data_IF_670207879877
#
_entry.id   IF_670207879877
#
_cell.length_a   1.000
_cell.length_b   1.000
_cell.length_c   1.000
_cell.angle_alpha   90.00
_cell.angle_beta   90.00
_cell.angle_gamma   90.00
#
_symmetry.space_group_name_H-M   'P 1'
#
loop_
_entity.id
_entity.type
_entity.pdbx_description
1 polymer ?
#
# COMPACT_ATOMS: atom_id res chain seq x y z
N UNK A 1 -10.42 3.82 -76.58
CA UNK A 1 -11.77 4.11 -75.84
C UNK A 1 -11.28 2.58 -74.74
N UNK A 2 -10.70 3.14 -73.54
CA UNK A 2 -11.75 3.60 -72.41
C UNK A 2 -12.85 3.60 -72.34
N UNK A 3 -13.15 2.43 -71.09
CA UNK A 3 -14.06 2.67 -69.68
C UNK A 3 -14.69 1.18 -69.08
N UNK A 4 -14.26 1.16 -67.93
CA UNK A 4 -14.65 1.69 -66.52
C UNK A 4 -15.09 0.73 -65.69
N UNK A 5 -14.24 0.64 -64.39
CA UNK A 5 -14.66 0.14 -63.02
C UNK A 5 -16.03 0.51 -62.66
N UNK A 6 -16.92 -1.08 -62.39
CA UNK A 6 -18.10 -0.87 -61.89
C UNK A 6 -17.59 -1.59 -60.20
N UNK A 7 -17.99 -0.26 -59.06
CA UNK A 7 -18.03 -1.06 -57.92
C UNK A 7 -19.36 -1.75 -58.08
N UNK A 8 -19.63 -2.94 -57.71
CA UNK A 8 -21.14 -3.46 -57.11
C UNK A 8 -20.87 -3.74 -55.13
N UNK A 9 -22.00 -2.83 -54.44
CA UNK A 9 -21.92 -3.06 -53.18
C UNK A 9 -22.76 -4.12 -53.62
N UNK A 10 -22.54 -5.33 -52.58
CA UNK A 10 -23.39 -6.24 -51.87
C UNK A 10 -23.59 -5.92 -50.35
N UNK A 11 -24.76 -5.82 -49.99
CA UNK A 11 -25.45 -5.70 -48.90
C UNK A 11 -25.24 -7.04 -47.91
N UNK A 12 -24.69 -7.47 -47.56
CA UNK A 12 -24.59 -8.42 -46.98
C UNK A 12 -25.12 -7.96 -45.42
N UNK A 13 -26.53 -8.72 -45.28
CA UNK A 13 -27.15 -8.84 -44.04
C UNK A 13 -26.82 -9.01 -43.10
N UNK A 14 -26.63 -8.36 -42.02
CA UNK A 14 -25.83 -9.08 -40.20
C UNK A 14 -26.96 -10.15 -39.98
N UNK A 15 -26.67 -11.29 -40.36
CA UNK A 15 -27.75 -12.48 -39.66
C UNK A 15 -27.08 -12.25 -38.18
N UNK A 16 -28.16 -11.73 -37.34
CA UNK A 16 -28.00 -11.67 -35.82
C UNK A 16 -27.42 -13.34 -35.00
N UNK A 17 -26.12 -13.32 -34.94
CA UNK A 17 -25.57 -14.13 -34.31
C UNK A 17 -26.14 -14.68 -32.58
N UNK A 18 -26.62 -15.70 -32.17
CA UNK A 18 -27.25 -15.83 -31.29
C UNK A 18 -26.27 -15.34 -30.17
N UNK A 19 -27.30 -14.87 -29.02
CA UNK A 19 -26.57 -14.52 -27.78
C UNK A 19 -26.66 -16.11 -27.19
N UNK A 20 -25.64 -16.63 -26.98
CA UNK A 20 -25.28 -17.79 -26.47
C UNK A 20 -24.77 -19.14 -26.54
N UNK A 21 -23.64 -19.29 -26.37
CA UNK A 21 -22.77 -20.48 -26.35
C UNK A 21 -22.08 -19.78 -25.16
N UNK A 22 -23.05 -20.83 -23.85
CA UNK A 22 -21.94 -20.79 -22.78
C UNK A 22 -20.75 -21.60 -22.76
N UNK A 23 -20.00 -21.22 -23.43
CA UNK A 23 -18.70 -21.55 -23.24
C UNK A 23 -18.21 -21.66 -22.01
N UNK A 24 -18.14 -22.70 -21.49
CA UNK A 24 -17.30 -23.14 -19.98
C UNK A 24 -16.29 -22.37 -19.86
N UNK A 25 -16.24 -21.59 -19.01
CA UNK A 25 -15.11 -20.86 -18.82
C UNK A 25 -13.92 -21.79 -18.09
N UNK A 26 -12.72 -21.89 -19.02
CA UNK A 26 -11.94 -23.09 -18.61
C UNK A 26 -11.19 -22.86 -17.23
N UNK A 27 -11.48 -24.32 -17.14
CA UNK A 27 -11.18 -24.34 -15.65
C UNK A 27 -10.05 -23.51 -15.24
N UNK A 28 -9.44 -22.86 -14.45
CA UNK A 28 -8.31 -22.07 -13.84
C UNK A 28 -7.70 -23.35 -13.41
N UNK A 29 -6.88 -23.86 -13.85
CA UNK A 29 -5.79 -24.17 -12.81
C UNK A 29 -5.07 -23.54 -12.34
N UNK A 30 -5.52 -23.51 -11.69
CA UNK A 30 -3.76 -22.74 -10.06
C UNK A 30 -2.98 -23.91 -10.46
N UNK A 31 -2.09 -23.14 -10.69
CA UNK A 31 -0.93 -23.83 -11.23
C UNK A 31 -0.08 -23.47 -9.78
N UNK A 32 0.55 -23.93 -8.97
CA UNK A 32 1.38 -23.45 -7.65
C UNK A 32 2.93 -22.82 -9.11
N UNK A 33 2.93 -23.39 -10.25
CA UNK A 33 4.02 -22.76 -11.30
C UNK A 33 3.80 -21.17 -11.20
N UNK A 34 2.92 -20.90 -11.22
CA UNK A 34 2.42 -19.51 -11.76
C UNK A 34 2.74 -18.37 -10.49
N UNK A 35 2.37 -19.30 -8.80
CA UNK A 35 2.21 -18.19 -7.82
C UNK A 35 3.19 -19.27 -6.71
N UNK A 36 4.57 -19.64 -6.52
CA UNK A 36 5.58 -19.43 -5.91
C UNK A 36 5.11 -19.37 -4.53
N UNK A 37 5.24 -19.81 -3.33
CA UNK A 37 5.20 -19.72 -2.38
C UNK A 37 6.38 -19.45 -1.38
N UNK A 38 7.10 -20.25 -1.63
CA UNK A 38 8.64 -19.81 -1.39
C UNK A 38 9.13 -18.89 -2.57
N UNK A 39 10.14 -17.88 -1.89
CA UNK A 39 10.73 -17.00 -2.24
C UNK A 39 11.54 -16.57 -1.90
N UNK A 40 12.50 -17.80 -1.19
CA UNK A 40 13.63 -17.79 -1.18
C UNK A 40 14.48 -17.02 0.15
N UNK A 41 15.25 -16.40 0.01
CA UNK A 41 16.46 -16.52 1.20
C UNK A 41 16.08 -14.41 1.62
N UNK A 42 15.68 -14.69 2.54
CA UNK A 42 14.45 -13.66 2.95
C UNK A 42 15.83 -11.89 3.62
N UNK A 43 17.30 -12.34 3.23
CA UNK A 43 18.25 -11.12 3.73
C UNK A 43 18.83 -11.48 5.56
N UNK A 44 19.52 -10.07 5.31
CA UNK A 44 19.77 -9.74 6.84
C UNK A 44 18.38 -9.03 7.99
N UNK A 45 18.16 -9.76 8.48
CA UNK A 45 16.86 -8.71 9.54
C UNK A 45 17.33 -8.28 10.66
N UNK A 46 17.07 -7.60 11.39
CA UNK A 46 16.81 -7.05 12.64
C UNK A 46 15.73 -6.14 13.65
N UNK A 47 15.44 -6.69 14.53
CA UNK A 47 14.89 -6.36 15.38
C UNK A 47 14.64 -4.61 16.00
N UNK A 48 13.60 -3.60 15.88
CA UNK A 48 14.04 -2.50 16.43
C UNK A 48 13.84 -2.38 18.10
N UNK A 49 14.29 -1.19 18.54
CA UNK A 49 14.32 -0.96 20.21
C UNK A 49 13.19 -0.82 20.03
N UNK A 50 12.17 -1.14 21.65
CA UNK A 50 10.81 -0.83 21.59
C UNK A 50 10.64 0.52 21.74
N UNK A 51 9.75 1.61 21.46
CA UNK A 51 9.45 2.75 21.20
C UNK A 51 8.78 2.95 23.26
N UNK A 52 8.76 4.09 23.59
CA UNK A 52 8.26 4.25 25.00
C UNK A 52 7.96 6.07 24.96
N UNK A 53 6.82 6.20 23.97
CA UNK A 53 6.93 7.43 23.47
C UNK A 53 5.93 8.19 24.87
N UNK A 54 5.16 7.34 25.88
CA UNK A 54 4.38 7.59 27.00
C UNK A 54 5.28 8.30 28.20
N UNK A 55 7.10 8.32 27.96
CA UNK A 55 7.74 9.15 28.88
C UNK A 55 8.64 10.26 27.84
N UNK A 56 8.62 9.63 26.87
CA UNK A 56 9.92 10.75 25.67
C UNK A 56 8.75 11.26 24.57
N UNK A 57 7.40 11.38 24.80
CA UNK A 57 7.01 12.22 24.25
C UNK A 57 7.09 13.82 24.12
N UNK A 58 7.83 14.40 23.89
CA UNK A 58 7.35 15.86 24.53
C UNK A 58 6.85 16.84 23.49
N UNK A 59 5.92 16.67 22.42
CA UNK A 59 5.51 16.90 21.11
C UNK A 59 4.37 18.24 21.89
N UNK A 60 3.67 17.78 22.79
CA UNK A 60 2.20 18.20 23.49
C UNK A 60 2.99 19.33 24.37
N UNK A 61 4.20 19.09 24.86
CA UNK A 61 4.38 20.25 25.93
C UNK A 61 5.18 21.19 24.91
N UNK A 62 6.36 20.81 24.30
CA UNK A 62 6.68 22.20 23.17
C UNK A 62 6.02 22.52 22.71
N UNK A 63 4.97 22.11 21.89
CA UNK A 63 4.50 22.58 20.75
C UNK A 63 2.93 23.13 20.75
N UNK A 64 2.25 22.95 22.25
CA UNK A 64 0.78 22.86 22.81
C UNK A 64 -0.05 22.47 21.79
N UNK A 65 -0.29 20.94 22.07
CA UNK A 65 -1.07 20.12 21.35
C UNK A 65 -2.44 20.29 22.31
N UNK A 66 -3.73 20.52 21.96
CA UNK A 66 -4.68 20.96 22.46
C UNK A 66 -5.60 19.88 22.99
N UNK A 67 -5.55 19.75 24.70
CA UNK A 67 -5.97 18.07 25.01
C UNK A 67 -7.76 17.89 24.45
N UNK A 68 -8.09 18.77 24.17
CA UNK A 68 -9.42 18.41 23.15
C UNK A 68 -9.16 17.55 21.88
N UNK A 69 -7.84 17.31 21.24
CA UNK A 69 -7.29 16.16 20.15
C UNK A 69 -6.31 15.64 20.73
N UNK A 70 -6.16 15.12 22.17
CA UNK A 70 -5.41 14.09 22.35
C UNK A 70 -5.34 12.90 21.67
N UNK A 71 -4.61 12.72 20.79
CA UNK A 71 -4.51 11.01 19.61
C UNK A 71 -3.43 10.34 20.30
N UNK A 72 -3.93 9.16 20.69
CA UNK A 72 -3.09 8.51 21.40
C UNK A 72 -1.91 8.26 20.41
N UNK A 73 -0.75 7.76 21.12
CA UNK A 73 0.38 7.38 20.28
C UNK A 73 0.09 6.74 19.29
N UNK A 74 0.52 7.60 17.98
CA UNK A 74 0.01 6.48 16.51
C UNK A 74 1.65 5.96 16.21
N UNK A 75 1.57 5.45 15.42
CA UNK A 75 2.71 5.18 14.63
C UNK A 75 3.35 6.25 13.59
N UNK A 76 2.71 6.80 13.73
CA UNK A 76 3.33 8.31 12.46
C UNK A 76 2.66 9.27 13.66
N UNK A 77 4.08 10.00 13.54
CA UNK A 77 3.55 11.12 14.35
C UNK A 77 3.63 12.48 13.46
N UNK A 78 1.86 12.74 13.88
CA UNK A 78 1.62 14.14 13.02
C UNK A 78 1.27 15.16 13.83
N UNK A 79 1.61 15.33 14.96
CA UNK A 79 1.26 16.28 15.97
C UNK A 79 2.25 17.44 15.76
N UNK A 80 3.08 17.41 14.74
CA UNK A 80 4.35 18.29 15.12
C UNK A 80 4.03 19.02 12.87
N UNK A 81 3.52 19.67 12.94
CA UNK A 81 3.55 20.78 11.87
C UNK A 81 5.11 20.88 11.40
N UNK A 82 5.69 20.68 10.19
CA UNK A 82 6.44 21.98 9.64
C UNK A 82 6.19 24.00 10.15
N UNK A 83 7.52 23.83 10.26
CA UNK A 83 6.77 25.55 10.76
C UNK A 83 6.17 26.16 10.02
N UNK A 84 6.56 26.12 8.26
CA UNK A 84 6.20 27.10 7.41
C UNK A 84 4.57 26.72 7.13
N UNK A 85 4.22 25.25 7.22
CA UNK A 85 2.93 24.79 7.25
C UNK A 85 1.69 25.96 7.05
N UNK A 86 1.11 25.99 5.96
CA UNK A 86 -0.33 27.06 5.51
C UNK A 86 -1.18 25.80 5.87
N UNK A 87 -2.81 26.81 5.61
CA UNK A 87 -3.83 25.82 5.48
C UNK A 87 -3.38 25.45 3.96
N UNK A 88 -3.93 24.31 3.33
CA UNK A 88 -4.03 23.72 2.06
C UNK A 88 -2.27 23.17 1.64
N UNK A 89 -1.95 23.10 2.49
CA UNK A 89 -0.11 22.30 1.99
C UNK A 89 -0.47 20.81 2.47
N UNK A 90 -0.14 20.14 1.22
CA UNK A 90 0.00 18.78 1.49
C UNK A 90 0.76 18.10 2.86
N UNK A 91 0.26 16.93 3.16
CA UNK A 91 0.21 16.20 3.46
C UNK A 91 2.37 15.69 3.34
N UNK A 92 3.18 15.88 4.58
CA UNK A 92 4.14 15.59 4.01
C UNK A 92 5.15 14.32 3.74
N UNK A 93 4.13 13.01 4.72
CA UNK A 93 4.26 11.75 4.84
C UNK A 93 3.25 11.67 3.05
N UNK A 94 2.78 12.25 2.39
CA UNK A 94 2.63 11.13 1.02
C UNK A 94 3.78 12.14 0.49
N UNK A 95 4.36 12.68 0.47
CA UNK A 95 5.47 13.19 -0.08
C UNK A 95 6.92 12.37 -0.45
N UNK A 96 6.83 11.24 0.06
CA UNK A 96 7.88 10.43 0.44
C UNK A 96 7.87 9.58 -0.99
N UNK A 97 7.03 9.62 -1.51
CA UNK A 97 7.16 8.67 -3.05
C UNK A 97 6.57 7.29 -2.56
N UNK A 98 7.84 6.28 -2.91
CA UNK A 98 7.38 5.02 -2.54
C UNK A 98 7.43 4.39 -0.94
N UNK A 99 7.98 5.54 -0.01
CA UNK A 99 8.33 5.57 1.38
C UNK A 99 6.90 6.07 2.11
N UNK A 100 5.79 6.60 1.16
CA UNK A 100 5.21 7.21 1.59
C UNK A 100 4.25 6.00 2.44
N UNK A 101 3.87 6.22 3.84
CA UNK A 101 2.44 5.17 4.49
C UNK A 101 1.47 5.41 3.53
N UNK A 102 0.64 4.06 3.44
CA UNK A 102 -0.64 3.46 2.46
C UNK A 102 -1.48 4.98 2.82
N UNK A 103 -1.56 5.61 1.94
CA UNK A 103 -3.05 6.52 1.96
C UNK A 103 -4.10 5.86 1.04
N UNK A 104 -5.04 6.99 0.25
CA UNK A 104 -5.96 7.19 -0.49
C UNK A 104 -5.87 7.71 -1.71
N UNK A 105 -5.27 7.49 -2.89
CA UNK A 105 -5.26 8.65 -4.08
C UNK A 105 -6.46 8.75 -3.76
N UNK A 106 -6.30 10.42 -4.12
CA UNK A 106 -7.25 11.42 -4.47
C UNK A 106 -8.36 10.85 -5.82
N UNK A 107 -7.59 10.04 -6.93
CA UNK A 107 -8.04 9.22 -8.00
C UNK A 107 -8.11 10.49 -9.08
N UNK A 108 -9.02 10.01 -10.01
CA UNK A 108 -9.22 10.18 -11.33
C UNK A 108 -10.41 10.76 -11.39
N UNK A 109 -10.94 11.42 -10.47
CA UNK A 109 -12.40 11.28 -11.06
C UNK A 109 -13.83 10.20 -11.27
N UNK A 110 -13.41 8.97 -10.94
CA UNK A 110 -13.80 7.71 -10.68
C UNK A 110 -14.58 7.32 -8.89
N UNK A 111 -15.72 7.12 -9.49
CA UNK A 111 -16.08 7.36 -7.77
C UNK A 111 -15.98 5.99 -7.36
N UNK A 112 -15.81 5.73 -6.13
CA UNK A 112 -16.43 4.18 -5.67
C UNK A 112 -17.61 3.59 -5.38
N UNK A 113 -18.43 2.94 -6.36
CA UNK A 113 -19.89 2.83 -6.44
C UNK A 113 -19.86 1.44 -6.42
N UNK A 114 -21.05 0.97 -5.36
CA UNK A 114 -21.58 -0.60 -5.43
C UNK A 114 -21.64 -0.86 -6.47
N UNK A 115 -21.71 -2.75 -7.00
CA UNK A 115 -21.99 -3.21 -8.61
C UNK A 115 -23.24 -2.84 -9.08
N UNK A 116 -23.75 -2.54 -10.50
CA UNK A 116 -24.49 -2.62 -11.17
C UNK A 116 -25.66 -3.51 -10.13
N UNK A 117 -27.17 -3.44 -10.49
CA UNK A 117 -28.23 -4.42 -10.01
C UNK A 117 -27.67 -5.84 -10.85
N UNK A 118 -27.44 -6.05 -12.21
CA UNK A 118 -27.16 -6.89 -12.76
C UNK A 118 -25.73 -7.66 -12.53
N UNK A 119 -24.78 -6.84 -12.39
CA UNK A 119 -23.64 -7.29 -11.96
C UNK A 119 -23.53 -8.57 -11.06
N UNK A 120 -22.45 -9.73 -11.41
CA UNK A 120 -22.10 -10.39 -9.62
C UNK A 120 -20.26 -10.60 -9.98
N UNK A 121 -19.81 -10.39 -8.37
CA UNK A 121 -18.35 -10.82 -8.52
C UNK A 121 -18.10 -12.10 -8.95
N UNK A 122 -17.24 -12.71 -9.63
CA UNK A 122 -17.43 -14.18 -9.96
C UNK A 122 -15.42 -14.61 -9.43
N UNK A 123 -14.75 -13.56 -9.48
CA UNK A 123 -13.47 -13.75 -9.12
C UNK A 123 -12.86 -12.28 -8.91
N UNK A 124 -11.73 -12.41 -7.94
CA UNK A 124 -11.18 -11.04 -7.31
C UNK A 124 -9.52 -11.50 -7.58
N UNK A 125 -8.63 -10.71 -8.07
CA UNK A 125 -7.37 -10.49 -7.90
C UNK A 125 -6.76 -9.24 -6.86
N UNK A 126 -6.60 -9.53 -5.57
CA UNK A 126 -5.88 -8.58 -5.02
C UNK A 126 -3.61 -8.63 -4.83
N UNK A 127 -3.61 -7.40 -5.43
CA UNK A 127 -1.79 -6.67 -5.67
C UNK A 127 -1.77 -6.44 -4.65
N UNK A 128 -1.29 -6.95 -3.34
CA UNK A 128 -0.19 -6.15 -2.63
C UNK A 128 1.28 -5.70 -2.43
N UNK A 129 1.34 -4.56 -1.93
CA UNK A 129 2.67 -4.48 -1.59
C UNK A 129 2.66 -4.63 -0.07
N UNK A 130 3.95 -5.33 0.46
CA UNK A 130 4.45 -5.32 1.78
C UNK A 130 4.02 -4.10 2.26
N UNK A 131 3.75 -3.73 3.81
CA UNK A 131 3.45 -2.51 4.73
C UNK A 131 4.66 -1.72 4.81
N UNK A 132 4.91 -1.14 5.46
CA UNK A 132 5.74 -0.19 5.75
C UNK A 132 7.13 -0.97 6.99
N UNK A 133 8.07 -0.50 6.05
CA UNK A 133 9.00 -1.48 6.91
C UNK A 133 10.78 -0.30 6.96
N UNK A 134 11.67 -1.18 7.98
CA UNK A 134 12.66 -0.70 8.24
C UNK A 134 13.51 -0.58 7.04
N UNK A 135 14.71 -0.21 7.16
CA UNK A 135 15.56 -0.13 5.66
C UNK A 135 16.49 -1.42 5.61
N UNK A 136 16.71 -1.59 4.51
CA UNK A 136 17.14 -3.26 4.10
C UNK A 136 18.43 -3.54 5.07
N UNK A 137 19.45 -2.05 5.10
CA UNK A 137 20.66 -1.94 6.00
C UNK A 137 20.39 -0.75 6.51
N UNK A 138 21.47 -0.84 7.77
CA UNK A 138 21.54 0.32 8.95
C UNK A 138 21.98 1.56 8.11
N UNK A 139 21.20 3.04 8.52
CA UNK A 139 21.99 3.91 7.91
C UNK A 139 23.17 4.41 7.72
N UNK A 140 23.69 5.15 6.94
CA UNK A 140 25.24 5.21 6.82
C UNK A 140 25.27 6.58 7.58
N UNK A 141 24.31 7.29 7.99
CA UNK A 141 24.01 8.63 8.57
C UNK A 141 24.81 8.03 10.20
N UNK A 142 24.19 7.03 10.79
CA UNK A 142 24.36 6.84 11.93
C UNK A 142 25.36 5.78 12.48
N UNK A 143 26.26 5.53 11.51
CA UNK A 143 27.79 5.09 11.14
C UNK A 143 28.38 6.58 11.09
N UNK A 144 28.29 7.34 10.47
CA UNK A 144 28.91 8.72 10.26
C UNK A 144 28.99 9.43 11.88
N UNK A 145 27.88 9.46 11.96
CA UNK A 145 27.50 10.18 13.40
C UNK A 145 28.23 9.94 14.91
N UNK A 146 28.35 8.18 15.10
CA UNK A 146 29.16 7.89 16.19
C UNK A 146 30.54 7.88 16.13
N UNK A 147 30.82 8.30 14.83
CA UNK A 147 32.17 8.57 14.93
C UNK A 147 32.96 9.91 15.22
N UNK A 148 32.05 10.77 15.13
CA UNK A 148 32.45 12.52 15.02
C UNK A 148 32.13 13.06 16.62
N UNK A 149 33.05 13.87 17.11
CA UNK A 149 33.19 15.03 17.83
C UNK A 149 32.34 16.26 17.13
N UNK A 150 31.23 15.76 17.11
CA UNK A 150 30.54 17.32 16.53
C UNK A 150 29.52 18.10 16.98
N UNK A 151 29.48 19.21 17.26
CA UNK A 151 28.49 19.94 18.21
C UNK A 151 27.37 21.29 17.51
N UNK A 152 26.57 20.12 17.32
CA UNK A 152 25.46 21.35 16.20
C UNK A 152 24.46 21.97 17.66
N UNK A 153 24.22 23.28 16.21
CA UNK A 153 23.03 23.82 17.14
C UNK A 153 21.77 24.47 16.06
N UNK A 154 20.44 25.17 16.49
CA UNK A 154 19.33 25.70 15.62
C UNK A 154 18.93 24.59 15.62
N UNK A 155 18.33 23.93 14.64
CA UNK A 155 17.11 23.02 14.10
C UNK A 155 17.67 21.76 13.87
N UNK A 156 19.45 21.70 13.79
CA UNK A 156 19.96 20.42 14.09
C UNK A 156 20.52 19.47 15.04
N UNK A 157 20.01 20.95 16.40
CA UNK A 157 20.34 20.52 17.99
C UNK A 157 20.67 19.39 18.50
N UNK A 158 19.27 18.71 17.75
CA UNK A 158 18.59 17.11 18.25
C UNK A 158 19.63 15.93 17.39
N UNK A 159 20.60 15.90 16.73
CA UNK A 159 21.66 15.54 16.15
C UNK A 159 22.75 14.98 17.52
N UNK A 160 23.04 15.88 18.33
CA UNK A 160 24.07 15.85 19.22
C UNK A 160 23.39 14.52 20.41
N UNK A 161 22.41 14.11 20.35
CA UNK A 161 22.14 13.29 21.55
C UNK A 161 21.13 11.96 20.52
N UNK A 162 20.97 12.24 19.40
CA UNK A 162 20.05 11.46 18.58
C UNK A 162 21.16 10.03 18.21
N UNK A 163 20.16 8.67 19.14
CA UNK A 163 20.05 7.46 18.81
C UNK A 163 19.53 6.83 17.58
N UNK A 164 20.35 6.07 16.84
CA UNK A 164 19.57 5.16 15.87
C UNK A 164 19.08 3.91 16.11
N UNK A 165 17.88 3.42 16.52
CA UNK A 165 16.86 2.87 17.53
C UNK A 165 16.47 1.71 16.46
N UNK A 166 16.52 2.27 14.96
CA UNK A 166 15.85 1.53 13.90
C UNK A 166 16.09 0.17 13.65
N UNK A 167 15.23 -0.97 13.74
CA UNK A 167 15.42 -2.41 12.76
C UNK A 167 16.20 -2.36 11.81
N UNK A 168 16.19 -3.72 10.90
CA UNK A 168 16.50 -3.99 9.44
C UNK A 168 16.02 -5.22 9.04
N UNK A 169 15.19 -4.56 8.00
CA UNK A 169 14.34 -5.76 6.72
C UNK A 169 13.60 -6.25 7.07
N UNK A 170 12.74 -5.50 7.97
CA UNK A 170 11.41 -6.12 8.95
C UNK A 170 10.34 -5.41 8.27
N UNK A 171 8.90 -5.42 8.36
CA UNK A 171 8.16 -4.97 8.65
C UNK A 171 7.75 -3.95 10.49
N UNK A 172 7.94 -3.12 9.96
CA UNK A 172 7.71 -1.97 11.07
C UNK A 172 5.98 -2.60 12.05
N UNK A 173 5.57 -1.93 13.01
CA UNK A 173 4.70 -2.13 13.46
C UNK A 173 3.45 -1.42 13.02
N UNK A 174 3.57 0.02 12.40
CA UNK A 174 2.62 0.55 11.18
C UNK A 174 2.57 -0.63 10.20
N UNK A 175 3.59 -0.94 9.82
CA UNK A 175 3.44 -1.98 8.35
C UNK A 175 2.64 -3.21 8.70
N UNK A 176 2.74 -3.52 9.70
CA UNK A 176 1.85 -4.69 9.83
C UNK A 176 0.55 -4.65 10.10
N UNK A 177 0.37 -3.15 10.93
CA UNK A 177 -1.34 -2.90 11.07
C UNK A 177 -1.45 -2.25 9.60
N UNK A 178 -0.87 -1.72 8.88
CA UNK A 178 -1.48 -1.35 7.43
C UNK A 178 -1.97 -3.28 6.79
N UNK A 179 -1.10 -3.43 7.05
CA UNK A 179 -1.51 -5.52 5.84
C UNK A 179 -2.87 -5.98 6.64
N UNK A 180 -2.94 -5.65 7.99
CA UNK A 180 -3.73 -6.38 8.73
C UNK A 180 -5.16 -5.29 8.31
N UNK A 181 -5.21 -4.07 8.03
CA UNK A 181 -5.90 -3.46 8.04
C UNK A 181 -6.17 -3.63 6.37
N UNK A 182 -5.70 -3.86 5.36
CA UNK A 182 -6.10 -4.35 4.09
C UNK A 182 -6.45 -6.10 4.27
N UNK A 183 -6.33 -6.44 4.98
CA UNK A 183 -7.16 -7.66 5.16
C UNK A 183 -8.46 -7.64 5.53
N UNK A 184 -8.36 -6.86 6.59
CA UNK A 184 -9.62 -6.76 6.69
C UNK A 184 -11.00 -5.99 5.79
N UNK A 185 -9.95 -5.08 5.43
CA UNK A 185 -11.01 -4.08 4.00
C UNK A 185 -11.16 -5.59 2.90
N UNK A 186 -10.48 -6.00 2.65
CA UNK A 186 -10.66 -6.89 1.32
C UNK A 186 -11.48 -8.19 1.81
N UNK A 187 -11.87 -8.65 3.59
CA UNK A 187 -12.99 -9.26 3.69
C UNK A 187 -14.11 -8.53 3.22
N UNK A 188 -14.11 -7.39 3.96
CA UNK A 188 -15.56 -6.31 3.93
C UNK A 188 -16.11 -6.22 2.62
N UNK A 189 -14.58 -6.32 1.53
CA UNK A 189 -15.58 -6.27 -0.07
C UNK A 189 -16.08 -7.28 -0.97
N UNK A 190 -14.87 -8.53 -0.53
CA UNK A 190 -15.01 -9.87 -1.19
C UNK A 190 -15.28 -10.99 -0.51
N UNK A 191 -15.63 -11.08 1.15
CA UNK A 191 -15.71 -11.96 1.80
C UNK A 191 -17.00 -12.77 0.97
N UNK A 192 -17.74 -12.60 0.57
CA UNK A 192 -18.73 -13.48 -0.04
C UNK A 192 -18.00 -14.49 -0.84
N UNK A 193 -17.12 -13.62 -1.98
CA UNK A 193 -16.76 -14.99 -2.43
C UNK A 193 -15.91 -16.28 -1.83
N UNK A 194 -15.63 -15.94 -0.57
CA UNK A 194 -14.84 -17.02 -0.24
C UNK A 194 -16.39 -18.46 0.43
N UNK A 195 -16.02 -19.66 -0.44
CA UNK A 195 -16.19 -20.92 -0.02
C UNK A 195 -15.31 -20.75 1.63
N UNK A 196 -16.51 -21.31 2.35
CA UNK A 196 -15.88 -21.78 4.15
C UNK A 196 -16.29 -23.34 3.76
N UNK A 197 -16.67 -24.16 2.87
CA UNK A 197 -16.75 -25.73 3.13
C UNK A 197 -15.86 -26.01 1.95
N UNK A 198 -15.33 -25.48 1.07
CA UNK A 198 -14.29 -26.07 0.34
C UNK A 198 -13.07 -25.29 -0.06
N UNK A 199 -12.45 -26.36 -0.65
CA UNK A 199 -10.75 -25.51 -1.07
C UNK A 199 -10.86 -24.65 -2.07
N UNK A 200 -12.30 -24.34 -2.97
CA UNK A 200 -12.38 -23.56 -4.03
C UNK A 200 -11.58 -21.70 -3.74
N UNK A 201 -10.70 -21.68 -3.97
CA UNK A 201 -10.21 -20.00 -3.38
C UNK A 201 -10.56 -18.93 -4.77
N UNK A 202 -11.51 -18.60 -4.55
CA UNK A 202 -11.74 -17.66 -5.53
C UNK A 202 -11.71 -16.28 -4.91
N UNK A 203 -10.40 -15.40 -4.21
CA UNK A 203 -9.56 -14.65 -3.30
C UNK A 203 -8.50 -14.91 -3.64
N UNK A 204 -7.56 -14.45 -4.87
CA UNK A 204 -6.55 -14.56 -5.21
C UNK A 204 -5.84 -13.25 -4.36
N UNK A 205 -4.81 -13.51 -3.23
CA UNK A 205 -4.27 -12.24 -3.00
C UNK A 205 -2.74 -12.62 -3.24
N UNK A 206 -2.37 -11.44 -3.61
CA UNK A 206 -0.21 -11.16 -4.24
C UNK A 206 0.38 -10.51 -2.99
N UNK A 207 1.02 -10.55 -2.67
CA UNK A 207 2.47 -9.75 -2.01
C UNK A 207 3.60 -9.39 -2.82
N UNK A 208 4.10 -8.57 -2.96
CA UNK A 208 5.39 -8.23 -3.25
C UNK A 208 6.42 -8.04 -2.30
N UNK A 209 7.41 -8.71 -2.36
CA UNK A 209 8.11 -8.41 -1.37
C UNK A 209 9.56 -8.50 -2.19
N UNK A 210 10.31 -7.07 -2.27
CA UNK A 210 11.72 -6.68 -2.67
C UNK A 210 12.76 -6.21 -1.96
#
# INVERSE_FOLDING_TARGET
MQKLLLLATSITTISALPIGIDTPVANVTLSEDLFPTDIGFLGKTATADAPFLAETNGAAITYGVPTSSYTLPQPIETAIQARDHRNGDQNIYELFGSLSPYYVSDGWGVYDYGLPKQCSINQVHVLSRHGSRYPTSPNSLSKLLSHKNYTVSGELEFLNNWKYLQGSGILTKLGNQQLFDKGVRTFFRYGQLQDWNEDAMKIVAFGDYH
#
